data_IF_424356483895
#
_entry.id   IF_424356483895
#
_cell.length_a   1.000
_cell.length_b   1.000
_cell.length_c   1.000
_cell.angle_alpha   90.00
_cell.angle_beta   90.00
_cell.angle_gamma   90.00
#
_symmetry.space_group_name_H-M   'P 1'
#
loop_
_entity.id
_entity.type
_entity.pdbx_description
1 polymer ?
#
# COMPACT_ATOMS: atom_id res chain seq x y z
N UNK A 1 0.13 -26.71 -20.22
CA UNK A 1 -0.57 -26.77 -18.66
C UNK A 1 0.65 -26.17 -18.10
N UNK A 2 1.22 -25.10 -17.62
CA UNK A 2 2.14 -24.39 -16.97
C UNK A 2 1.34 -23.48 -15.67
N UNK A 3 1.04 -24.09 -14.67
CA UNK A 3 0.33 -23.58 -13.51
C UNK A 3 1.86 -22.58 -13.17
N UNK A 4 1.75 -21.52 -13.54
CA UNK A 4 2.55 -19.99 -13.23
C UNK A 4 2.34 -20.15 -11.21
N UNK A 5 3.21 -20.42 -10.64
CA UNK A 5 2.69 -20.70 -9.32
C UNK A 5 3.42 -19.23 -9.00
N UNK A 6 2.60 -18.01 -9.02
CA UNK A 6 2.81 -16.46 -8.44
C UNK A 6 3.80 -17.31 -6.92
N UNK A 7 5.11 -16.33 -6.57
CA UNK A 7 5.93 -16.45 -5.86
C UNK A 7 4.92 -15.85 -4.72
N UNK A 8 4.64 -16.38 -3.54
CA UNK A 8 4.39 -14.96 -2.40
C UNK A 8 5.30 -14.42 -2.32
N UNK A 9 4.73 -12.92 -2.85
CA UNK A 9 5.46 -11.91 -2.73
C UNK A 9 5.31 -11.23 -1.30
N UNK A 10 6.01 -12.23 -0.50
CA UNK A 10 6.58 -11.57 0.89
C UNK A 10 6.72 -10.27 0.85
N UNK A 11 5.77 -8.92 0.56
CA UNK A 11 6.11 -7.62 1.17
C UNK A 11 6.08 -7.78 2.53
N UNK A 12 7.01 -8.64 3.03
CA UNK A 12 7.22 -8.27 4.77
C UNK A 12 8.45 -7.41 4.64
N UNK A 13 8.61 -6.27 4.62
CA UNK A 13 9.51 -5.62 4.93
C UNK A 13 10.97 -5.56 3.71
N UNK A 14 10.41 -4.44 2.77
CA UNK A 14 12.23 -3.56 2.58
C UNK A 14 11.23 -2.32 2.91
N UNK A 15 10.70 -2.31 4.47
CA UNK A 15 11.46 -0.62 5.45
C UNK A 15 13.13 -1.05 4.57
N UNK A 16 13.41 -0.53 3.43
CA UNK A 16 15.30 -0.03 3.09
C UNK A 16 15.38 1.01 3.67
N UNK A 17 16.33 1.02 4.94
CA UNK A 17 16.99 2.02 5.52
C UNK A 17 17.90 2.56 4.39
N UNK A 18 17.67 2.46 3.36
CA UNK A 18 18.69 3.11 2.31
C UNK A 18 18.71 4.34 2.17
N UNK A 19 19.38 4.84 3.38
CA UNK A 19 20.63 6.18 3.53
C UNK A 19 19.94 7.26 2.89
N UNK A 20 18.95 7.82 2.39
CA UNK A 20 18.87 8.96 2.37
C UNK A 20 19.28 9.80 2.61
N UNK A 21 20.16 10.93 1.99
CA UNK A 21 21.02 11.78 2.63
C UNK A 21 19.93 12.87 3.37
N UNK A 22 20.17 12.60 4.63
CA UNK A 22 19.55 13.29 5.68
C UNK A 22 19.70 14.56 5.59
N UNK A 23 18.91 15.49 4.53
CA UNK A 23 18.68 16.85 4.54
C UNK A 23 18.14 17.32 6.27
N UNK A 24 18.91 18.07 7.14
CA UNK A 24 18.56 17.87 8.41
C UNK A 24 17.06 19.42 8.27
N UNK A 25 16.04 19.10 8.35
CA UNK A 25 15.12 20.06 8.53
C UNK A 25 14.28 19.85 9.88
N UNK A 26 14.67 20.68 10.70
CA UNK A 26 14.37 21.14 11.77
C UNK A 26 13.15 21.75 11.64
N UNK A 27 11.95 21.41 11.79
CA UNK A 27 10.73 21.85 12.13
C UNK A 27 9.46 20.77 11.92
N UNK A 28 9.26 20.75 13.50
CA UNK A 28 7.76 19.94 13.48
C UNK A 28 6.77 20.22 12.28
N UNK A 29 6.90 20.05 11.34
CA UNK A 29 6.18 20.52 10.09
C UNK A 29 5.23 19.17 10.12
N UNK A 30 3.98 19.43 10.65
CA UNK A 30 3.10 18.15 10.27
C UNK A 30 3.44 17.61 8.59
N UNK A 31 4.08 16.04 8.59
CA UNK A 31 4.43 15.85 7.33
C UNK A 31 3.06 15.23 6.85
N UNK A 32 1.35 15.30 6.60
CA UNK A 32 0.68 14.44 6.22
C UNK A 32 1.11 13.39 4.93
N UNK A 33 2.12 13.22 4.43
CA UNK A 33 2.75 12.27 3.77
C UNK A 33 3.38 11.44 4.53
N UNK A 34 3.76 11.92 5.14
CA UNK A 34 4.74 10.62 6.46
C UNK A 34 3.87 9.83 6.86
N UNK A 35 2.72 10.54 7.27
CA UNK A 35 1.77 9.48 8.48
C UNK A 35 0.58 8.64 7.49
N UNK A 36 0.22 8.98 5.57
CA UNK A 36 -0.15 8.67 5.11
C UNK A 36 0.66 7.50 4.51
N UNK A 37 2.32 7.54 4.19
CA UNK A 37 3.10 6.46 4.09
C UNK A 37 3.26 5.11 4.67
N UNK A 38 2.90 5.82 6.44
CA UNK A 38 3.34 5.08 7.61
C UNK A 38 1.99 3.86 7.69
N UNK A 39 0.93 4.63 7.60
CA UNK A 39 -0.50 3.85 7.60
C UNK A 39 -0.78 2.84 6.39
N UNK A 40 -0.75 3.52 5.05
CA UNK A 40 -0.65 2.60 3.78
C UNK A 40 0.54 1.24 3.99
N UNK A 41 1.53 1.74 4.67
CA UNK A 41 2.61 0.39 4.76
C UNK A 41 1.67 -0.44 6.02
N UNK A 42 1.46 0.21 6.71
CA UNK A 42 0.51 -0.76 7.88
C UNK A 42 -1.31 -1.77 7.41
N UNK A 43 -1.07 -1.19 5.77
CA UNK A 43 -2.30 -1.55 5.31
C UNK A 43 -2.02 -2.70 4.02
N UNK A 44 -0.77 -2.85 4.09
CA UNK A 44 -0.13 -3.12 2.69
C UNK A 44 -0.68 -4.27 1.94
N UNK A 45 -0.59 -5.46 3.21
CA UNK A 45 -1.79 -7.06 2.88
C UNK A 45 -2.87 -6.15 1.80
N UNK A 46 -4.00 -5.70 2.22
CA UNK A 46 -5.00 -4.93 1.88
C UNK A 46 -5.01 -4.57 0.50
N UNK A 47 -3.76 -3.39 0.20
CA UNK A 47 -2.97 -2.79 -1.30
C UNK A 47 -2.50 -4.21 -2.00
N UNK A 48 -2.03 -4.76 -1.78
CA UNK A 48 -1.66 -6.17 -2.28
C UNK A 48 -3.12 -7.27 -2.88
N UNK A 49 -3.54 -7.19 -2.32
CA UNK A 49 -5.05 -7.71 -2.71
C UNK A 49 -5.53 -7.20 -3.76
N UNK A 50 -5.89 -5.76 -3.66
CA UNK A 50 -6.39 -4.93 -4.61
C UNK A 50 -5.53 -4.59 -6.05
N UNK A 51 -4.42 -4.51 -5.75
CA UNK A 51 -3.07 -4.76 -6.59
C UNK A 51 -3.33 -6.30 -7.89
N UNK A 52 -3.50 -7.06 -7.22
CA UNK A 52 -3.54 -8.49 -7.56
C UNK A 52 -4.70 -8.45 -8.84
N UNK A 53 -6.03 -7.90 -7.89
CA UNK A 53 -7.32 -7.83 -8.36
C UNK A 53 -7.00 -7.11 -10.03
N UNK A 54 -6.47 -5.39 -9.78
CA UNK A 54 -5.97 -5.01 -11.07
C UNK A 54 -5.30 -5.98 -11.93
N UNK A 55 -3.86 -6.42 -11.33
CA UNK A 55 -3.42 -7.41 -12.26
C UNK A 55 -3.98 -7.75 -13.18
N UNK A 56 -4.70 -8.55 -12.70
CA UNK A 56 -6.09 -9.90 -13.12
C UNK A 56 -6.53 -9.48 -14.53
N UNK A 57 -6.80 -8.01 -14.50
CA UNK A 57 -7.83 -7.19 -15.28
C UNK A 57 -7.43 -6.17 -16.05
N UNK A 58 -6.18 -5.91 -16.10
CA UNK A 58 -5.34 -4.46 -16.21
C UNK A 58 -5.93 -4.18 -17.76
N UNK A 59 -6.24 -5.27 -18.70
CA UNK A 59 -6.24 -4.49 -19.88
C UNK A 59 -7.75 -4.25 -20.10
N UNK A 60 -8.87 -4.73 -19.36
CA UNK A 60 -10.05 -5.02 -19.14
C UNK A 60 -10.88 -4.21 -18.01
N UNK A 61 -10.33 -3.20 -17.18
CA UNK A 61 -10.42 -2.50 -16.04
C UNK A 61 -11.48 -1.96 -16.03
N UNK A 62 -12.53 -1.86 -15.26
CA UNK A 62 -13.46 -0.78 -15.06
C UNK A 62 -13.61 -0.46 -14.25
N UNK A 63 -14.36 0.95 -13.51
CA UNK A 63 -14.71 0.98 -12.84
C UNK A 63 -15.58 0.55 -11.61
N UNK A 64 -15.00 -0.26 -10.73
CA UNK A 64 -16.09 -1.33 -9.77
C UNK A 64 -15.50 -2.22 -9.65
N UNK A 65 -14.41 -3.35 -10.86
CA UNK A 65 -14.17 -4.70 -10.74
C UNK A 65 -13.30 -5.00 -9.50
N UNK A 66 -12.88 -3.72 -8.64
CA UNK A 66 -11.82 -4.66 -7.73
C UNK A 66 -12.47 -3.24 -6.41
N UNK A 67 -13.42 -3.12 -6.49
CA UNK A 67 -13.94 -2.16 -5.65
C UNK A 67 -13.89 -3.11 -4.00
N UNK A 68 -14.01 -3.82 -4.13
CA UNK A 68 -14.08 -4.71 -2.32
C UNK A 68 -12.76 -4.98 -1.88
N UNK A 69 -11.80 -5.11 -2.63
CA UNK A 69 -10.61 -4.92 -2.47
C UNK A 69 -10.21 -3.48 -1.74
N UNK A 70 -10.34 -2.55 -2.51
CA UNK A 70 -10.16 -0.91 -2.92
C UNK A 70 -10.95 -0.34 -1.27
N UNK A 71 -12.33 -0.76 -0.81
CA UNK A 71 -12.76 -0.87 0.33
C UNK A 71 -12.05 -1.03 1.55
N UNK A 72 -11.03 -2.11 1.50
CA UNK A 72 -10.80 -3.12 2.98
C UNK A 72 -9.33 -2.40 3.05
N UNK A 73 -8.78 -1.93 1.76
CA UNK A 73 -7.39 -1.01 1.73
C UNK A 73 -7.97 0.44 2.42
N UNK A 74 -8.75 1.08 1.57
CA UNK A 74 -9.25 2.75 2.12
C UNK A 74 -9.40 2.07 3.65
N UNK A 75 -10.64 1.70 4.20
CA UNK A 75 -10.82 1.56 5.26
C UNK A 75 -9.65 0.99 6.09
N UNK A 76 -8.40 0.48 5.99
CA UNK A 76 -7.67 0.01 7.01
C UNK A 76 -6.68 1.60 7.32
N UNK A 77 -6.65 2.01 5.96
CA UNK A 77 -5.99 3.12 5.93
C UNK A 77 -6.32 4.32 6.39
N UNK A 78 -7.60 4.58 6.24
CA UNK A 78 -8.59 5.69 7.05
C UNK A 78 -8.72 5.34 8.26
N UNK A 79 -8.60 4.18 9.31
CA UNK A 79 -8.50 4.18 10.56
C UNK A 79 -7.08 4.41 11.14
N UNK A 80 -6.49 4.00 10.36
CA UNK A 80 -4.55 4.11 10.95
C UNK A 80 -4.63 6.03 10.51
N UNK A 81 -5.20 6.76 9.43
CA UNK A 81 -5.30 7.88 9.92
C UNK A 81 -5.65 8.85 10.88
N UNK A 82 -7.08 7.94 11.29
CA UNK A 82 -7.85 8.62 12.07
C UNK A 82 -7.58 8.84 13.81
N UNK A 83 -6.28 7.57 13.62
CA UNK A 83 -6.13 7.54 15.11
C UNK A 83 -5.36 8.83 15.39
N UNK A 84 -6.08 10.04 16.61
CA UNK A 84 -5.03 10.92 16.98
C UNK A 84 -4.25 10.79 18.19
#
# INVERSE_FOLDING_TARGET
>A
MTKKKVPPTNISGESSQNKTPQIMTNSTRIRPAKRLMNAAGGCAKYGAEYGNCILLKYQTIKKGDCAQEFQKFKSCVTEKMAKK
#
